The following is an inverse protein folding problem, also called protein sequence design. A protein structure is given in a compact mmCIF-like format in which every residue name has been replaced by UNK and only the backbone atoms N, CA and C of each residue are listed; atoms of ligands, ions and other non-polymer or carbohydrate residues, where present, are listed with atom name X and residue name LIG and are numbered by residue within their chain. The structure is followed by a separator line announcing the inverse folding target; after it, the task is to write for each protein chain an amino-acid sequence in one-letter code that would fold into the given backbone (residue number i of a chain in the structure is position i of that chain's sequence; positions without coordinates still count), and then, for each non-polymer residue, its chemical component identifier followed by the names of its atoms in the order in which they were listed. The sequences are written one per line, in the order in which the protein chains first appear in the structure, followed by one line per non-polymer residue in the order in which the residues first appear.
data_IF_075706845727
#
_entry.id   IF_075706845727
#
_cell.length_a   1.000
_cell.length_b   1.000
_cell.length_c   1.000
_cell.angle_alpha   90.00
_cell.angle_beta   90.00
_cell.angle_gamma   90.00
#
_symmetry.space_group_name_H-M   'P 1'
#
loop_
_entity.id
_entity.type
_entity.pdbx_description
1 polymer ?
#
# COMPACT_ATOMS: atom_id res chain seq x y z
N UNK A 1 -7.49 -6.20 -22.62
CA UNK A 1 -7.48 -6.22 -20.95
C UNK A 1 -5.73 -6.37 -20.33
N UNK A 2 -5.32 -7.45 -20.82
CA UNK A 2 -4.17 -7.46 -20.00
C UNK A 2 -3.14 -6.04 -19.94
N UNK A 3 -3.07 -5.53 -21.66
CA UNK A 3 -1.80 -4.80 -21.62
C UNK A 3 -1.83 -2.98 -20.53
N UNK A 4 -3.40 -3.30 -20.28
CA UNK A 4 -3.18 -1.96 -19.61
C UNK A 4 -2.94 -2.07 -17.55
N UNK A 5 -2.37 -3.25 -17.22
CA UNK A 5 -2.11 -3.63 -16.07
C UNK A 5 -0.87 -2.94 -15.93
N UNK A 6 0.47 -3.29 -16.36
CA UNK A 6 1.88 -3.22 -16.75
C UNK A 6 2.19 -2.13 -16.22
N UNK A 7 1.73 -0.84 -16.84
CA UNK A 7 2.56 0.69 -16.00
C UNK A 7 1.62 1.05 -15.19
N UNK A 8 0.13 0.30 -14.91
CA UNK A 8 -0.43 1.10 -13.47
C UNK A 8 0.35 0.38 -12.26
N UNK A 9 0.59 -1.10 -12.65
CA UNK A 9 1.61 -1.83 -11.67
C UNK A 9 2.46 -1.78 -10.96
N UNK A 10 3.40 -1.19 -12.01
CA UNK A 10 5.38 -0.43 -11.38
C UNK A 10 4.65 0.54 -10.51
N UNK A 11 4.12 1.99 -11.26
CA UNK A 11 3.73 3.00 -10.48
C UNK A 11 2.60 2.94 -9.23
N UNK A 12 1.95 2.40 -8.70
CA UNK A 12 1.38 1.12 -7.43
C UNK A 12 2.00 0.63 -6.86
N UNK A 13 3.24 -0.14 -7.44
CA UNK A 13 4.09 -1.12 -6.54
C UNK A 13 4.93 -0.06 -5.83
N UNK A 14 5.96 1.11 -6.74
CA UNK A 14 6.88 1.99 -6.08
C UNK A 14 6.29 2.90 -5.30
N UNK A 15 4.70 3.60 -5.53
CA UNK A 15 4.07 4.48 -4.23
C UNK A 15 4.10 3.51 -3.18
N UNK A 16 3.40 2.65 -3.25
CA UNK A 16 3.20 1.91 -2.33
C UNK A 16 4.11 1.79 -0.95
N UNK A 17 3.55 1.79 0.39
CA UNK A 17 4.72 1.22 1.60
C UNK A 17 5.06 0.16 1.17
N UNK A 18 5.76 -0.53 1.96
CA UNK A 18 6.44 -1.85 2.60
C UNK A 18 6.13 -2.01 4.06
N UNK A 19 5.73 -3.15 4.05
CA UNK A 19 5.85 -3.43 5.74
C UNK A 19 6.77 -3.55 6.47
N UNK A 20 7.07 -3.04 7.44
CA UNK A 20 8.35 -3.26 8.71
C UNK A 20 8.58 -4.22 8.63
N UNK A 21 9.99 -4.39 9.03
CA UNK A 21 10.83 -5.63 9.37
C UNK A 21 10.66 -6.56 10.18
N UNK A 22 9.61 -5.67 11.40
CA UNK A 22 9.63 -6.04 12.69
C UNK A 22 8.27 -6.94 12.68
N UNK A 23 7.34 -6.90 11.70
CA UNK A 23 6.32 -7.68 11.67
C UNK A 23 6.33 -9.00 11.10
N UNK A 24 7.69 -9.08 10.24
CA UNK A 24 8.03 -10.61 10.01
C UNK A 24 8.88 -11.46 10.87
N UNK A 25 9.16 -10.40 11.65
CA UNK A 25 9.93 -11.14 13.18
C UNK A 25 8.74 -11.56 14.23
N UNK A 26 7.86 -10.75 14.57
CA UNK A 26 6.71 -11.27 15.32
C UNK A 26 6.06 -12.26 14.53
N UNK A 27 5.80 -12.49 13.36
CA UNK A 27 5.21 -13.61 12.67
C UNK A 27 6.08 -15.19 12.47
N UNK A 28 7.25 -14.82 12.64
CA UNK A 28 8.06 -16.23 13.17
C UNK A 28 7.74 -16.38 14.28
N UNK A 29 8.17 -15.67 15.29
CA UNK A 29 7.82 -16.02 16.97
C UNK A 29 6.50 -16.79 17.22
N UNK A 30 5.38 -16.92 16.42
CA UNK A 30 4.69 -17.13 17.08
C UNK A 30 4.27 -18.58 15.83
N UNK A 31 4.92 -19.14 15.46
CA UNK A 31 5.41 -20.22 14.65
C UNK A 31 6.35 -21.33 15.21
N UNK A 32 6.19 -22.63 14.99
CA UNK A 32 7.11 -23.17 15.79
C UNK A 32 8.09 -24.31 14.08
N UNK A 33 7.56 -23.27 12.63
CA UNK A 33 8.12 -23.85 11.72
C UNK A 33 7.78 -22.98 10.54
N UNK A 34 8.95 -22.90 9.82
CA UNK A 34 9.01 -21.61 9.14
C UNK A 34 9.45 -22.67 7.30
N UNK A 35 9.17 -23.29 7.01
CA UNK A 35 9.70 -24.23 6.03
C UNK A 35 8.34 -23.68 4.73
N UNK A 36 7.57 -23.30 4.87
CA UNK A 36 6.45 -23.09 4.04
C UNK A 36 5.24 -21.94 4.76
N UNK A 37 5.06 -20.67 3.82
CA UNK A 37 4.01 -19.75 4.07
C UNK A 37 3.24 -20.08 2.86
N UNK A 38 2.25 -19.74 2.70
CA UNK A 38 1.14 -19.22 2.03
C UNK A 38 0.24 -18.05 2.06
N UNK A 39 0.68 -17.29 0.92
CA UNK A 39 0.15 -15.86 0.69
C UNK A 39 -1.50 -15.76 0.12
N UNK A 40 -2.74 -16.07 0.30
CA UNK A 40 -3.93 -15.80 -0.05
C UNK A 40 -4.13 -14.15 -0.42
N UNK A 41 -4.51 -13.99 -2.03
CA UNK A 41 -4.67 -12.25 -2.19
C UNK A 41 -3.24 -11.32 -2.65
N UNK A 42 -2.38 -12.20 -2.32
CA UNK A 42 -1.05 -11.52 -2.67
C UNK A 42 -1.02 -10.23 -3.62
N UNK A 43 -2.09 -10.29 -4.60
CA UNK A 43 -2.14 -8.77 -5.27
C UNK A 43 -1.06 -8.58 -6.29
N UNK A 44 -0.25 -7.80 -5.99
CA UNK A 44 1.36 -7.31 -6.16
C UNK A 44 2.99 -7.55 -5.72
N UNK A 45 2.56 -9.24 -4.50
CA UNK A 45 3.48 -9.33 -3.77
C UNK A 45 4.22 -8.90 -2.88
N UNK A 46 3.56 -7.83 -2.23
CA UNK A 46 3.90 -7.04 -1.46
C UNK A 46 3.77 -7.73 -0.31
N UNK A 47 2.79 -8.78 0.11
CA UNK A 47 2.63 -9.47 1.24
C UNK A 47 2.89 -11.03 1.04
N UNK A 48 3.48 -11.01 0.19
CA UNK A 48 3.86 -12.83 -0.15
C UNK A 48 5.03 -12.85 0.71
N UNK A 49 6.39 -11.97 1.37
CA UNK A 49 7.04 -11.96 2.15
C UNK A 49 6.66 -12.46 3.61
N UNK A 50 5.33 -13.07 3.99
CA UNK A 50 5.21 -13.32 5.99
C UNK A 50 3.72 -13.61 5.60
N UNK A 51 2.99 -14.18 7.20
CA UNK A 51 2.45 -15.35 7.33
C UNK A 51 1.83 -14.80 8.64
N UNK A 52 0.75 -15.90 9.44
CA UNK A 52 -0.42 -15.49 9.98
C UNK A 52 -0.57 -16.07 11.75
N UNK A 53 -1.09 -14.73 12.11
CA UNK A 53 -2.70 -14.75 13.17
C UNK A 53 -3.31 -14.03 13.75
N UNK A 54 -4.11 -13.18 13.27
CA UNK A 54 -5.00 -12.41 13.84
C UNK A 54 -5.04 -10.82 13.61
N UNK A 55 -6.06 -10.09 13.09
CA UNK A 55 -6.26 -8.59 12.46
C UNK A 55 -5.28 -7.40 13.27
N UNK A 56 -3.76 -7.23 13.41
CA UNK A 56 -3.17 -6.17 13.97
C UNK A 56 -3.48 -5.30 13.40
N UNK A 57 -3.30 -3.93 14.24
CA UNK A 57 -3.75 -2.53 13.47
C UNK A 57 -2.35 -2.23 13.56
N UNK A 58 -1.69 -1.85 12.46
CA UNK A 58 -0.22 -1.12 12.99
C UNK A 58 0.07 0.25 11.71
N UNK A 59 0.49 1.30 12.00
CA UNK A 59 1.00 2.30 11.33
C UNK A 59 2.35 2.16 10.85
N UNK A 60 1.87 2.19 9.26
CA UNK A 60 3.42 1.89 8.25
C UNK A 60 3.65 3.39 7.70
N UNK A 61 4.64 4.03 8.24
CA UNK A 61 5.36 4.74 8.03
C UNK A 61 6.24 4.90 6.70
N UNK A 62 5.98 6.23 5.84
CA UNK A 62 6.10 6.27 4.80
C UNK A 62 6.72 7.82 4.79
N UNK A 63 8.64 8.16 4.05
CA UNK A 63 8.84 9.24 3.45
C UNK A 63 8.29 9.81 2.22
N UNK A 64 7.64 10.89 1.64
CA UNK A 64 7.26 11.63 0.74
C UNK A 64 7.36 12.48 0.22
N UNK A 65 7.61 12.81 -0.91
CA UNK A 65 7.74 14.16 -1.55
C UNK A 65 6.07 14.54 -1.91
N UNK A 66 5.78 16.03 -2.35
CA UNK A 66 4.73 16.31 -3.00
C UNK A 66 4.31 16.01 -4.16
N UNK A 67 4.79 15.42 -5.05
CA UNK A 67 5.32 15.06 -6.06
C UNK A 67 5.06 13.52 -6.45
N UNK A 68 5.88 12.98 -5.36
CA UNK A 68 5.37 11.32 -5.07
C UNK A 68 4.52 11.10 -4.26
N UNK A 69 3.36 12.02 -3.60
CA UNK A 69 2.12 11.97 -3.06
C UNK A 69 0.81 12.10 -4.42
N UNK A 70 0.97 12.98 -5.08
CA UNK A 70 0.45 13.45 -6.34
C UNK A 70 0.29 11.79 -7.04
N UNK A 71 1.50 11.72 -7.60
CA UNK A 71 1.63 10.54 -8.24
C UNK A 71 0.97 9.38 -7.54
N UNK A 72 0.74 8.86 -6.17
CA UNK A 72 0.23 8.14 -5.33
C UNK A 72 -1.24 8.21 -5.62
N UNK A 73 -1.78 9.54 -5.37
CA UNK A 73 -3.00 9.91 -5.90
C UNK A 73 -4.07 9.32 -6.73
N UNK A 74 -3.20 9.81 -8.09
CA UNK A 74 -3.17 9.51 -9.40
C UNK A 74 -3.00 8.09 -9.86
N UNK A 75 -2.57 7.20 -8.93
CA UNK A 75 -2.58 5.47 -8.82
C UNK A 75 -4.11 5.29 -8.34
N UNK A 76 -5.13 5.93 -7.90
CA UNK A 76 -5.96 5.06 -6.67
C UNK A 76 -6.87 4.50 -7.85
N UNK A 77 -7.94 3.57 -7.46
CA UNK A 77 -8.69 3.21 -8.00
C UNK A 77 -9.77 3.93 -9.00
N UNK A 78 -10.22 5.15 -7.54
CA UNK A 78 -11.70 5.89 -7.85
C UNK A 78 -11.04 7.13 -8.82
N UNK A 79 -9.78 7.68 -8.72
CA UNK A 79 -9.22 8.82 -9.71
C UNK A 79 -8.99 8.57 -10.58
N UNK A 80 -8.70 6.55 -11.06
CA UNK A 80 -9.19 6.63 -12.73
C UNK A 80 -10.14 6.27 -13.08
N UNK A 81 -10.79 6.32 -12.09
CA UNK A 81 -12.76 5.75 -12.52
C UNK A 81 -13.40 7.00 -12.60
N UNK A 82 -12.92 7.94 -12.03
CA UNK A 82 -13.26 9.61 -11.90
C UNK A 82 -13.47 10.27 -13.45
N UNK A 83 -11.63 9.96 -13.43
CA UNK A 83 -11.00 10.28 -14.68
C UNK A 83 -11.94 9.92 -15.93
N UNK A 84 -12.14 8.39 -16.35
CA UNK A 84 -12.55 7.91 -17.38
C UNK A 84 -14.10 8.30 -17.82
N UNK A 85 -14.76 8.46 -16.07
CA UNK A 85 -16.01 9.40 -16.56
C UNK A 85 -15.99 10.92 -16.50
N UNK A 86 -14.98 11.51 -17.06
CA UNK A 86 -14.72 12.41 -17.10
C UNK A 86 -14.71 13.95 -16.40
N UNK A 87 -14.32 13.03 -15.11
CA UNK A 87 -14.43 14.16 -13.91
C UNK A 87 -12.76 13.83 -13.51
N UNK A 88 -12.43 15.09 -13.17
CA UNK A 88 -10.78 15.29 -12.96
C UNK A 88 -10.92 16.04 -11.09
N UNK A 89 -10.52 14.58 -10.47
CA UNK A 89 -10.40 14.90 -8.97
C UNK A 89 -8.93 15.87 -8.46
N UNK A 90 -8.04 15.56 -9.36
CA UNK A 90 -7.07 16.52 -9.09
C UNK A 90 -6.44 17.60 -10.25
N UNK A 91 -7.82 18.40 -10.14
CA UNK A 91 -7.41 19.33 -10.98
C UNK A 91 -6.48 20.77 -10.62
N UNK A 92 -6.05 21.41 -11.44
CA UNK A 92 -4.82 22.40 -10.58
C UNK A 92 -5.29 23.19 -9.95
N UNK A 93 -6.71 23.72 -9.57
CA UNK A 93 -6.94 24.67 -8.19
C UNK A 93 -6.74 23.25 -7.31
N UNK A 94 -7.30 22.53 -7.22
CA UNK A 94 -7.34 21.21 -6.26
C UNK A 94 -5.74 20.93 -5.51
N UNK A 95 -5.16 20.50 -6.56
CA UNK A 95 -3.56 20.19 -6.66
C UNK A 95 -3.05 21.52 -5.84
N UNK A 96 -3.05 22.33 -5.85
CA UNK A 96 -2.79 24.54 -5.49
C UNK A 96 -3.29 23.99 -3.85
N UNK A 97 -4.47 24.10 -3.95
CA UNK A 97 -5.17 24.07 -2.69
C UNK A 97 -4.02 22.97 -1.75
N UNK A 98 -3.80 21.47 -1.95
CA UNK A 98 -3.21 20.04 -1.81
C UNK A 98 -1.78 20.59 -1.60
N UNK A 99 -1.06 21.69 -2.13
CA UNK A 99 0.69 22.24 -2.04
C UNK A 99 0.55 22.52 -1.25
N UNK A 100 -0.86 23.93 -1.08
CA UNK A 100 -0.43 24.68 0.59
C UNK A 100 -0.73 23.96 1.66
N UNK A 101 -1.50 23.07 1.72
CA UNK A 101 -1.79 22.66 2.96
C UNK A 101 -0.69 21.02 3.30
N UNK A 102 0.26 21.28 2.45
CA UNK A 102 1.27 20.73 2.03
C UNK A 102 2.35 21.52 3.15
N UNK A 103 2.57 22.58 3.03
CA UNK A 103 3.02 23.45 3.49
C UNK A 103 3.96 23.43 1.92
N UNK A 104 4.09 23.56 0.95
CA UNK A 104 4.94 23.58 -0.15
C UNK A 104 5.53 22.48 -0.98
N UNK A 105 5.90 22.48 -2.29
CA UNK A 105 6.40 21.26 -3.21
C UNK A 105 7.40 20.53 -2.51
N UNK A 106 8.47 21.22 -2.04
CA UNK A 106 9.57 21.04 -2.18
C UNK A 106 10.08 20.39 -0.56
N UNK A 107 9.56 20.21 0.11
CA UNK A 107 8.87 19.36 1.65
C UNK A 107 8.70 17.89 1.39
N UNK A 108 8.88 17.37 1.95
CA UNK A 108 9.26 15.49 2.31
C UNK A 108 8.41 15.42 3.44
N UNK A 109 7.00 14.90 3.65
CA UNK A 109 6.43 14.41 4.53
C UNK A 109 6.36 13.05 5.05
N UNK A 110 6.39 12.64 6.42
CA UNK A 110 5.71 11.23 6.71
C UNK A 110 4.54 10.79 6.69
N UNK A 111 4.37 10.20 5.89
CA UNK A 111 2.59 10.12 5.77
C UNK A 111 2.66 8.34 6.19
N UNK A 112 1.14 8.45 7.16
CA UNK A 112 1.28 7.27 8.31
C UNK A 112 0.27 6.20 7.17
N UNK A 113 0.21 5.35 6.87
CA UNK A 113 -0.73 4.38 6.47
C UNK A 113 -1.24 3.76 7.83
N UNK A 114 -2.38 3.32 7.94
CA UNK A 114 -2.72 2.78 8.81
C UNK A 114 -3.35 1.04 8.15
N UNK A 115 -2.68 -0.05 8.86
CA UNK A 115 -2.87 -1.38 8.26
C UNK A 115 -3.22 -1.87 8.72
N UNK A 116 -4.10 -3.23 8.70
CA UNK A 116 -4.68 -4.43 9.01
C UNK A 116 -4.23 -5.56 8.61
N UNK A 117 -3.75 -6.62 9.27
CA UNK A 117 -3.21 -8.10 8.59
C UNK A 117 -3.96 -8.95 9.55
N UNK A 118 -4.62 -9.40 8.71
CA UNK A 118 -6.02 -10.32 9.02
C UNK A 118 -4.87 -12.12 8.44
N UNK A 119 -5.11 -12.89 9.51
CA UNK A 119 -4.33 -14.41 9.33
C UNK A 119 -5.11 -15.56 10.57
N UNK A 120 -4.82 -16.42 10.39
CA UNK A 120 -4.36 -17.80 11.72
C UNK A 120 -3.84 -18.87 10.86
N UNK A 121 -3.16 -19.61 12.10
CA UNK A 121 -2.49 -20.91 11.92
C UNK A 121 -3.91 -21.71 10.90
N UNK A 122 -3.50 -22.28 9.76
CA UNK A 122 -4.20 -23.26 9.00
C UNK A 122 -4.47 -24.52 9.89
N UNK A 123 -5.81 -24.66 10.39
CA UNK A 123 -5.96 -26.03 10.82
C UNK A 123 -5.98 -27.03 9.80
N UNK A 124 -5.23 -27.83 10.10
CA UNK A 124 -5.36 -29.39 9.64
C UNK A 124 -6.10 -30.55 10.35
N UNK A 125 -7.29 -30.44 9.62
CA UNK A 125 -8.35 -31.61 10.08
C UNK A 125 -7.87 -32.91 9.45
N UNK A 126 -7.29 -34.30 10.48
CA UNK A 126 -6.95 -34.99 9.96
C UNK A 126 -7.95 -36.09 10.65
#
# INVERSE_FOLDING_TARGET
MARLFNKQAKLYLDARPTYPREWYSMLASLTTHHLLAWDVGTGNGQAALGFEGQPLELDMPKQVSFEGFLRMLRSFSAVNTAVKQGVDLLSEKVVKELETAWGGCELVRTIIYKTFMLAGKVKAYY
#
